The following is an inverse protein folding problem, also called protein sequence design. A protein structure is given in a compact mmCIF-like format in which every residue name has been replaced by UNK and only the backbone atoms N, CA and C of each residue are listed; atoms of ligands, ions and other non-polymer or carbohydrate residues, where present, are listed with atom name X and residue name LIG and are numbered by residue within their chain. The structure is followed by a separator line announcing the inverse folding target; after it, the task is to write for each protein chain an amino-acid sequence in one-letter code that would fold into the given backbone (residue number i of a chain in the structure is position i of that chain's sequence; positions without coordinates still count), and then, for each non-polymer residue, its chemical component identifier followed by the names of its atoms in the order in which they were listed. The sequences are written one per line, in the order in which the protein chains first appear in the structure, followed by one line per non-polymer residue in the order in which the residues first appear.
data_IF_127800512865
#
_entry.id   IF_127800512865
#
_cell.length_a   1.000
_cell.length_b   1.000
_cell.length_c   1.000
_cell.angle_alpha   90.00
_cell.angle_beta   90.00
_cell.angle_gamma   90.00
#
_symmetry.space_group_name_H-M   'P 1'
#
loop_
_entity.id
_entity.type
_entity.pdbx_description
1 polymer ?
#
# COMPACT_ATOMS: atom_id res chain seq x y z
N UNK A 1 -7.69 -1.56 60.75
CA UNK A 1 -7.18 -0.48 59.74
C UNK A 1 -6.60 -0.77 58.60
N UNK A 2 -7.15 -0.30 57.80
CA UNK A 2 -7.31 -0.34 55.94
C UNK A 2 -6.45 -1.65 54.89
N UNK A 3 -7.30 -1.80 54.04
CA UNK A 3 -7.30 -3.05 53.67
C UNK A 3 -6.77 -2.24 52.22
N UNK A 4 -4.97 -2.25 52.25
CA UNK A 4 -4.42 -2.33 50.99
C UNK A 4 -4.89 -2.94 49.69
N UNK A 5 -5.99 -3.02 49.15
CA UNK A 5 -6.31 -3.87 47.73
C UNK A 5 -5.54 -3.14 46.91
N UNK A 6 -4.13 -3.95 46.45
CA UNK A 6 -3.00 -3.42 45.03
C UNK A 6 -3.77 -3.64 43.61
N UNK A 7 -4.79 -3.21 43.30
CA UNK A 7 -5.55 -3.12 41.99
C UNK A 7 -3.92 -3.16 41.23
N UNK A 8 -3.52 -4.25 40.66
CA UNK A 8 -2.47 -4.03 39.65
C UNK A 8 -2.96 -4.28 37.89
N UNK A 9 -3.08 -3.00 37.60
CA UNK A 9 -3.54 -2.24 36.44
C UNK A 9 -3.21 -3.27 35.26
N UNK A 10 -3.86 -3.89 34.24
CA UNK A 10 -3.52 -4.53 33.38
C UNK A 10 -3.60 -3.43 32.66
N UNK A 11 -2.36 -2.56 32.30
CA UNK A 11 -1.98 -1.23 31.00
C UNK A 11 -1.82 -2.79 29.79
N UNK A 12 -3.32 -2.73 29.24
CA UNK A 12 -3.91 -3.59 28.11
C UNK A 12 -2.85 -2.69 27.32
N UNK A 13 -1.49 -3.31 26.49
CA UNK A 13 -1.02 -2.80 25.47
C UNK A 13 -1.85 -2.87 24.27
N UNK A 14 -2.61 -1.92 24.00
CA UNK A 14 -3.21 -1.32 22.84
C UNK A 14 -2.18 -1.39 21.72
N UNK A 15 -0.85 -2.70 21.37
CA UNK A 15 -0.29 -3.04 20.64
C UNK A 15 -1.22 -2.90 19.25
N UNK A 16 -1.54 -2.28 18.10
CA UNK A 16 -2.19 -1.98 17.17
C UNK A 16 -1.58 -3.10 16.21
N UNK A 17 -2.39 -4.12 15.88
CA UNK A 17 -1.74 -5.63 15.39
C UNK A 17 -0.75 -5.09 14.25
N UNK A 18 0.41 -5.19 13.47
CA UNK A 18 0.95 -4.78 12.98
C UNK A 18 0.63 -5.82 11.77
N UNK A 19 -1.02 -5.58 11.45
CA UNK A 19 -0.71 -6.17 9.93
C UNK A 19 0.55 -6.14 8.82
N UNK A 20 0.72 -7.26 8.55
CA UNK A 20 1.97 -6.90 7.93
C UNK A 20 1.87 -6.32 6.84
N UNK A 21 0.86 -5.36 6.48
CA UNK A 21 0.73 -4.77 5.39
C UNK A 21 2.45 -4.11 4.51
N UNK A 22 2.76 -4.37 3.41
CA UNK A 22 3.90 -4.06 2.97
C UNK A 22 4.01 -2.32 3.07
N UNK A 23 5.56 -1.91 3.38
CA UNK A 23 5.28 -0.11 3.54
C UNK A 23 4.73 0.43 2.22
N UNK A 24 5.05 -0.21 1.03
CA UNK A 24 4.10 0.26 -0.56
C UNK A 24 2.89 0.31 -0.67
N UNK A 25 2.18 -1.28 -0.20
CA UNK A 25 0.87 -0.86 0.30
C UNK A 25 0.10 0.03 0.92
N UNK A 26 0.71 0.39 2.29
CA UNK A 26 0.05 1.78 2.73
C UNK A 26 0.65 2.85 2.36
N UNK A 27 1.79 3.15 2.25
CA UNK A 27 1.92 4.37 1.30
C UNK A 27 1.08 4.92 -0.29
N UNK A 28 0.69 3.56 -0.45
CA UNK A 28 -0.26 3.56 -2.13
C UNK A 28 -1.50 3.93 -1.71
N UNK A 29 -1.64 4.04 -0.58
CA UNK A 29 -3.34 4.28 0.04
C UNK A 29 -3.28 5.95 0.41
N UNK A 30 -2.03 5.88 1.00
CA UNK A 30 -2.02 7.12 1.60
C UNK A 30 -1.39 7.99 0.20
N UNK A 31 -0.87 7.58 -0.52
CA UNK A 31 -0.73 8.46 -1.97
C UNK A 31 -2.31 8.83 -2.78
N UNK A 32 -3.22 7.82 -2.54
CA UNK A 32 -3.85 7.70 -3.85
C UNK A 32 -5.43 7.90 -3.00
N UNK A 33 -5.76 7.36 -1.81
CA UNK A 33 -6.94 7.27 -1.16
C UNK A 33 -6.77 7.92 0.21
N UNK A 34 -6.14 9.10 0.61
CA UNK A 34 -5.89 10.08 1.52
C UNK A 34 -6.48 10.96 0.90
N UNK A 35 -7.42 12.16 1.06
CA UNK A 35 -7.94 12.95 0.86
C UNK A 35 -9.32 13.12 0.53
N UNK A 36 -10.23 14.62 1.12
CA UNK A 36 -11.55 14.70 1.16
C UNK A 36 -12.07 14.41 -0.21
N UNK A 37 -11.45 14.71 -1.02
CA UNK A 37 -11.67 14.72 -2.39
C UNK A 37 -11.80 13.28 -3.47
N UNK A 38 -11.43 12.55 -2.91
CA UNK A 38 -10.85 11.51 -3.51
C UNK A 38 -12.19 10.63 -3.41
N UNK A 39 -12.64 10.15 -4.99
CA UNK A 39 -13.88 9.76 -4.98
C UNK A 39 -14.09 7.99 -4.15
N UNK A 40 -15.45 8.35 -3.70
CA UNK A 40 -15.84 6.87 -2.41
C UNK A 40 -15.66 5.88 -2.92
N UNK A 41 -16.38 5.28 -4.40
CA UNK A 41 -15.93 4.40 -5.26
C UNK A 41 -14.64 3.66 -5.57
N UNK A 42 -14.27 4.88 -5.49
CA UNK A 42 -12.53 4.46 -5.86
C UNK A 42 -11.80 4.24 -4.42
N UNK A 43 -12.26 4.52 -3.66
CA UNK A 43 -11.80 4.32 -2.44
C UNK A 43 -11.76 2.92 -2.18
N UNK A 44 -13.43 2.39 -2.17
CA UNK A 44 -13.50 1.37 -1.71
C UNK A 44 -13.09 -0.12 -2.73
N UNK A 45 -13.26 0.03 -4.04
CA UNK A 45 -12.89 -0.55 -4.92
C UNK A 45 -10.88 -0.69 -4.75
N UNK A 46 -10.41 0.40 -4.68
CA UNK A 46 -9.22 -0.04 -4.08
C UNK A 46 -8.88 -0.68 -2.89
N UNK A 47 -9.63 -0.23 -1.74
CA UNK A 47 -9.72 -1.54 -0.68
C UNK A 47 -10.08 -2.77 -0.75
N UNK A 48 -10.75 -3.29 -1.48
CA UNK A 48 -11.24 -4.35 -1.91
C UNK A 48 -10.41 -4.99 -2.50
N UNK A 49 -9.63 -4.53 -3.47
CA UNK A 49 -8.43 -4.96 -4.27
C UNK A 49 -7.29 -5.12 -3.33
N UNK A 50 -6.80 -4.06 -2.38
CA UNK A 50 -5.42 -4.22 -1.26
C UNK A 50 -4.40 -4.60 -2.09
N UNK A 51 -3.71 -5.89 -1.92
CA UNK A 51 -2.35 -6.58 -2.50
C UNK A 51 -2.52 -6.60 -3.62
N UNK A 52 -3.83 -6.69 -4.25
CA UNK A 52 -4.18 -6.91 -5.90
C UNK A 52 -3.97 -5.84 -6.48
N UNK A 53 -3.52 -4.79 -5.83
CA UNK A 53 -3.19 -3.64 -6.92
C UNK A 53 -2.24 -3.70 -7.65
N UNK A 54 -1.06 -4.23 -6.90
CA UNK A 54 0.27 -5.35 -7.28
C UNK A 54 0.51 -6.36 -7.61
N UNK A 55 -0.66 -7.16 -7.03
CA UNK A 55 -0.18 -8.45 -7.55
C UNK A 55 -1.28 -9.28 -8.01
N UNK A 56 -1.26 -10.26 -8.71
CA UNK A 56 -2.32 -11.03 -9.03
C UNK A 56 -3.31 -11.91 -8.55
N UNK A 57 -4.00 -11.81 -8.05
CA UNK A 57 -4.82 -12.90 -7.17
C UNK A 57 -5.08 -13.93 -7.27
N UNK A 58 -5.01 -14.87 -6.23
CA UNK A 58 -4.82 -16.41 -6.22
C UNK A 58 -3.44 -16.78 -6.93
N UNK A 59 -2.35 -16.13 -6.92
CA UNK A 59 -1.28 -16.54 -7.43
C UNK A 59 0.10 -15.85 -6.22
N UNK A 60 0.91 -16.64 -6.22
CA UNK A 60 1.96 -16.53 -5.03
C UNK A 60 2.79 -14.95 -4.91
N UNK A 61 2.10 -14.13 -4.34
CA UNK A 61 2.48 -12.51 -4.41
C UNK A 61 3.88 -12.45 -4.28
N UNK A 62 4.63 -13.25 -3.86
CA UNK A 62 6.20 -13.11 -3.49
C UNK A 62 6.95 -13.19 -4.80
N UNK A 63 6.20 -13.85 -6.26
CA UNK A 63 6.77 -13.88 -7.66
C UNK A 63 6.14 -13.51 -8.65
N UNK A 64 5.04 -13.10 -8.67
CA UNK A 64 3.80 -12.55 -9.19
C UNK A 64 3.12 -11.71 -9.26
N UNK A 65 3.74 -10.57 -10.02
CA UNK A 65 3.14 -9.04 -10.15
C UNK A 65 2.26 -9.17 -11.40
N UNK A 66 1.13 -8.04 -10.99
CA UNK A 66 0.38 -7.54 -12.31
C UNK A 66 0.91 -6.79 -12.66
N UNK A 67 0.95 -6.04 -14.06
CA UNK A 67 1.44 -5.09 -15.08
C UNK A 67 1.74 -3.92 -14.25
N UNK A 68 0.58 -3.38 -13.39
CA UNK A 68 1.29 -2.14 -12.11
C UNK A 68 2.14 -2.42 -11.28
N UNK A 69 2.50 -3.46 -10.64
CA UNK A 69 3.44 -4.06 -9.89
C UNK A 69 4.66 -4.39 -10.14
N UNK A 70 4.52 -4.81 -11.55
CA UNK A 70 6.13 -4.99 -12.22
C UNK A 70 6.14 -3.63 -12.86
N UNK A 71 5.52 -2.68 -13.13
CA UNK A 71 6.01 -1.35 -13.49
C UNK A 71 6.94 -0.76 -12.28
N UNK A 72 5.94 -1.18 -10.73
CA UNK A 72 6.28 -0.57 -9.60
C UNK A 72 7.63 -1.08 -9.44
N UNK A 73 7.77 -2.53 -9.69
CA UNK A 73 8.77 -2.98 -9.40
C UNK A 73 10.48 -2.64 -10.04
N UNK A 74 10.25 -1.56 -11.03
CA UNK A 74 11.21 -1.26 -11.85
C UNK A 74 11.86 -0.15 -11.24
N UNK A 75 11.49 0.77 -10.12
CA UNK A 75 11.61 1.50 -9.87
C UNK A 75 11.80 1.67 -8.50
N UNK A 76 11.03 0.35 -7.57
CA UNK A 76 10.99 0.19 -5.86
C UNK A 76 11.49 -1.61 -5.69
N UNK A 77 12.40 -1.19 -4.97
CA UNK A 77 12.78 -2.79 -4.54
C UNK A 77 12.88 -2.93 -3.04
N UNK A 78 11.84 -4.18 -2.81
CA UNK A 78 11.96 -4.41 -1.20
C UNK A 78 13.23 -4.27 -0.63
N UNK A 79 14.04 -4.66 -1.17
CA UNK A 79 15.44 -5.00 -0.92
C UNK A 79 16.07 -3.55 -0.04
N UNK A 80 15.60 -2.32 -0.82
CA UNK A 80 16.34 -1.42 -0.74
C UNK A 80 15.55 -0.08 0.43
N UNK A 81 14.65 -1.23 1.16
CA UNK A 81 13.89 -0.21 2.23
C UNK A 81 13.49 -1.51 3.19
N UNK A 82 14.67 -1.84 4.02
CA UNK A 82 14.92 -2.91 5.28
C UNK A 82 14.23 -2.39 6.41
N UNK A 83 13.32 -2.64 7.58
CA UNK A 83 12.23 -2.08 8.36
C UNK A 83 13.02 -1.29 9.08
N UNK A 84 14.17 -1.33 9.37
CA UNK A 84 14.90 -1.05 10.41
C UNK A 84 14.68 0.51 9.74
N UNK A 85 15.66 0.32 8.85
CA UNK A 85 15.86 1.56 7.89
C UNK A 85 14.83 2.73 7.60
N UNK A 86 13.32 1.66 7.02
CA UNK A 86 12.46 2.77 6.88
C UNK A 86 11.84 3.24 8.31
N UNK A 87 12.39 2.66 9.65
CA UNK A 87 11.57 3.40 10.76
C UNK A 87 12.24 3.96 11.08
N UNK A 88 13.67 4.19 11.00
CA UNK A 88 14.67 4.97 10.90
C UNK A 88 14.60 6.64 9.94
N UNK A 89 14.31 6.20 9.09
CA UNK A 89 14.18 7.11 7.92
C UNK A 89 12.54 7.44 6.94
N UNK A 90 11.31 7.57 7.79
CA UNK A 90 10.64 7.53 7.63
C UNK A 90 10.04 8.65 6.74
N UNK A 91 10.10 9.63 6.45
CA UNK A 91 9.88 10.47 5.78
C UNK A 91 10.60 10.35 4.30
N UNK A 92 11.85 9.65 4.52
CA UNK A 92 12.99 9.77 3.15
C UNK A 92 12.41 8.09 2.75
N UNK A 93 12.06 7.83 3.30
CA UNK A 93 11.25 6.19 2.79
C UNK A 93 9.95 6.33 2.21
N UNK A 94 9.13 7.48 2.83
CA UNK A 94 7.81 7.96 1.78
C UNK A 94 8.09 8.61 0.65
N UNK A 95 8.71 9.66 0.63
CA UNK A 95 9.50 10.61 -0.42
C UNK A 95 9.83 9.78 -1.78
N UNK A 96 10.56 8.62 -1.58
CA UNK A 96 11.05 7.29 -2.22
C UNK A 96 10.23 6.67 -3.00
N UNK A 97 9.32 6.27 -1.68
CA UNK A 97 8.16 5.30 -2.48
C UNK A 97 7.27 6.12 -3.20
N UNK A 98 6.82 7.45 -3.16
CA UNK A 98 5.83 8.16 -3.95
C UNK A 98 6.66 8.21 -5.39
N UNK A 99 8.05 8.45 -4.90
CA UNK A 99 8.28 8.91 -6.18
C UNK A 99 8.13 8.04 -7.33
N UNK A 100 8.91 6.29 -7.23
CA UNK A 100 8.55 5.26 -7.18
C UNK A 100 6.94 5.37 -8.03
N UNK A 101 6.08 5.71 -7.23
CA UNK A 101 4.75 5.34 -7.89
C UNK A 101 4.50 6.27 -9.18
N UNK A 102 5.32 7.45 -8.74
CA UNK A 102 4.90 8.36 -10.10
C UNK A 102 5.52 7.98 -11.28
N UNK A 103 6.70 7.63 -10.77
CA UNK A 103 7.58 7.19 -12.22
C UNK A 103 6.85 6.04 -12.84
N UNK A 104 6.24 4.73 -12.13
CA UNK A 104 5.49 3.52 -12.38
C UNK A 104 3.96 4.05 -12.95
N UNK A 105 3.42 5.05 -12.65
CA UNK A 105 2.51 5.57 -13.00
C UNK A 105 1.97 6.46 -14.28
N UNK A 106 3.74 6.91 -15.08
CA UNK A 106 3.43 7.26 -16.12
C UNK A 106 3.67 5.80 -17.41
N UNK A 107 3.91 4.61 -16.84
CA UNK A 107 4.02 3.48 -17.47
C UNK A 107 2.75 3.08 -17.98
N UNK A 108 2.42 2.95 -19.56
CA UNK A 108 1.10 2.55 -19.82
C UNK A 108 0.45 1.16 -19.62
N UNK A 109 -1.14 0.79 -19.08
CA UNK A 109 -1.18 -0.23 -19.01
C UNK A 109 -1.64 -0.52 -20.50
N UNK A 110 -1.75 -2.23 -20.26
CA UNK A 110 -2.54 -3.40 -21.66
C UNK A 110 -3.49 -2.54 -22.44
N UNK A 111 -4.78 -1.61 -21.78
CA UNK A 111 -4.96 -0.88 -22.25
C UNK A 111 -5.02 0.44 -22.99
N UNK A 112 -3.48 0.86 -22.77
CA UNK A 112 -2.96 2.13 -23.65
C UNK A 112 -2.81 3.17 -22.36
N UNK A 113 -3.63 3.12 -21.68
CA UNK A 113 -4.14 4.17 -20.51
C UNK A 113 -2.81 4.37 -19.65
N UNK A 114 -2.00 5.49 -19.64
CA UNK A 114 -0.79 5.07 -18.31
C UNK A 114 -1.69 4.48 -16.87
N UNK A 115 -0.82 4.30 -15.78
CA UNK A 115 -1.53 3.88 -15.04
C UNK A 115 -1.85 4.97 -13.99
N UNK A 116 -1.19 6.54 -14.20
CA UNK A 116 -1.34 7.54 -13.73
C UNK A 116 -2.56 8.14 -14.07
N UNK A 117 -2.91 8.04 -15.34
CA UNK A 117 -4.57 8.20 -15.79
C UNK A 117 -5.58 7.36 -15.15
N UNK A 118 -5.37 6.25 -15.30
CA UNK A 118 -6.56 5.33 -14.91
C UNK A 118 -6.60 5.99 -13.44
N UNK A 119 -5.58 5.52 -12.63
CA UNK A 119 -5.83 6.26 -10.63
C UNK A 119 -6.73 7.59 -10.66
N UNK A 120 -6.47 8.41 -11.53
CA UNK A 120 -6.88 10.07 -11.54
C UNK A 120 -8.69 9.92 -11.83
N UNK A 121 -8.58 8.81 -13.25
CA UNK A 121 -10.42 8.41 -13.21
C UNK A 121 -10.79 7.52 -11.85
N UNK A 122 -10.13 6.96 -11.04
CA UNK A 122 -10.60 5.76 -10.11
C UNK A 122 -10.52 4.76 -10.84
N UNK A 123 -10.14 4.30 -11.41
CA UNK A 123 -9.09 3.12 -11.82
C UNK A 123 -8.88 1.99 -11.31
N UNK A 124 -8.41 1.32 -11.27
CA UNK A 124 -7.78 0.15 -10.58
C UNK A 124 -6.56 0.38 -12.03
N UNK A 125 -5.14 0.77 -11.05
CA UNK A 125 -4.05 0.36 -12.33
C UNK A 125 -4.07 -0.88 -13.30
N UNK A 126 -4.04 -1.97 -12.71
CA UNK A 126 -3.77 -2.89 -13.65
C UNK A 126 -4.94 -3.69 -13.81
N UNK A 127 -5.53 -4.13 -14.86
CA UNK A 127 -5.87 -4.82 -15.73
C UNK A 127 -5.57 -6.47 -15.52
N UNK A 128 -4.96 -7.14 -15.26
CA UNK A 128 -4.58 -8.35 -14.84
C UNK A 128 -4.60 -8.85 -13.39
N UNK A 129 -4.72 -7.90 -12.77
CA UNK A 129 -5.07 -8.27 -10.95
C UNK A 129 -5.62 -9.57 -11.38
N UNK A 130 -6.77 -10.19 -11.75
CA UNK A 130 -7.60 -11.32 -11.15
C UNK A 130 -8.80 -10.54 -10.33
N UNK A 131 -8.90 -9.71 -9.87
CA UNK A 131 -9.36 -9.38 -8.46
C UNK A 131 -10.61 -8.37 -9.21
N UNK A 132 -12.07 -9.02 -8.75
CA UNK A 132 -12.77 -7.83 -8.78
C UNK A 132 -13.78 -7.58 -7.80
#
# INVERSE_FOLDING_TARGET
MKRFAILFGCLALLASPALATSEFSKQWKNKYLSGDDVDADFVKKARKHGCYICHVNKEDKKKVRNEYGKAIHEFLKAEDFPKDWVKENPEEAEKLIYAGFEKAGEKKSKDGKTFAEKIKAGEVPATDSGKE
#
